data_IF_233519804766
#
_entry.id   IF_233519804766
#
_cell.length_a   1.000
_cell.length_b   1.000
_cell.length_c   1.000
_cell.angle_alpha   90.00
_cell.angle_beta   90.00
_cell.angle_gamma   90.00
#
_symmetry.space_group_name_H-M   'P 1'
#
loop_
_entity.id
_entity.type
_entity.pdbx_description
1 polymer ?
#
# COMPACT_ATOMS: atom_id res chain seq x y z
N UNK A 1 14.05 9.50 11.68
CA UNK A 1 13.97 10.19 10.37
C UNK A 1 12.86 11.60 10.29
N UNK A 2 13.34 12.57 9.74
CA UNK A 2 12.57 13.78 9.40
C UNK A 2 11.78 13.07 8.31
N UNK A 3 10.52 13.81 8.05
CA UNK A 3 9.52 13.87 7.04
C UNK A 3 9.77 13.77 5.73
N UNK A 4 10.77 14.88 6.28
CA UNK A 4 11.75 15.98 4.99
C UNK A 4 12.58 14.54 4.31
N UNK A 5 13.50 13.73 4.82
CA UNK A 5 14.29 12.70 4.71
C UNK A 5 13.88 11.71 4.11
N UNK A 6 12.39 10.85 4.39
CA UNK A 6 11.43 10.10 3.88
C UNK A 6 11.42 10.36 2.20
N UNK A 7 10.55 12.00 2.27
CA UNK A 7 10.06 12.43 1.10
C UNK A 7 11.08 12.40 -0.14
N UNK A 8 12.39 13.02 0.13
CA UNK A 8 14.08 12.71 -0.57
C UNK A 8 13.64 11.70 -1.07
N UNK A 9 13.63 10.82 0.29
CA UNK A 9 14.33 9.08 -0.29
C UNK A 9 13.02 8.39 -1.31
N UNK A 10 11.89 8.48 -0.98
CA UNK A 10 10.99 8.19 -2.30
C UNK A 10 10.93 9.29 -3.51
N UNK A 11 11.64 10.37 -3.42
CA UNK A 11 11.33 10.77 -5.13
C UNK A 11 12.56 10.31 -6.07
N UNK A 12 13.59 10.20 -4.83
CA UNK A 12 14.96 9.32 -5.66
C UNK A 12 14.50 8.10 -5.76
N UNK A 13 13.65 7.25 -5.29
CA UNK A 13 13.44 6.11 -5.97
C UNK A 13 12.09 5.75 -6.72
N UNK A 14 11.38 7.14 -6.45
CA UNK A 14 10.58 7.02 -7.95
C UNK A 14 11.24 7.40 -9.27
N UNK A 15 12.44 7.89 -9.23
CA UNK A 15 12.90 8.86 -10.29
C UNK A 15 13.97 7.52 -11.00
N UNK A 16 13.74 6.61 -10.47
CA UNK A 16 14.37 5.21 -11.09
C UNK A 16 14.07 4.94 -12.48
N UNK A 17 14.69 4.91 -13.63
CA UNK A 17 13.94 4.47 -14.40
C UNK A 17 13.22 3.01 -14.98
N UNK A 18 12.28 3.09 -15.02
CA UNK A 18 11.36 2.07 -15.06
C UNK A 18 9.94 1.93 -14.32
N UNK A 19 10.22 3.04 -13.24
CA UNK A 19 8.71 3.19 -12.32
C UNK A 19 7.50 3.69 -13.10
N UNK A 20 7.72 4.37 -13.86
CA UNK A 20 6.45 4.96 -15.20
C UNK A 20 5.99 3.53 -15.64
N UNK A 21 6.75 2.77 -15.75
CA UNK A 21 6.27 1.65 -17.23
C UNK A 21 4.81 1.19 -16.65
N UNK A 22 4.05 0.41 -17.86
CA UNK A 22 2.86 -0.08 -17.25
C UNK A 22 3.13 -1.47 -16.98
N UNK A 23 2.79 -1.91 -15.86
CA UNK A 23 2.67 -3.23 -14.81
C UNK A 23 1.54 -4.15 -15.05
N UNK A 24 1.58 -4.89 -16.02
CA UNK A 24 0.23 -5.98 -15.87
C UNK A 24 0.09 -6.42 -14.86
N UNK A 25 -0.94 -6.47 -13.90
CA UNK A 25 -0.91 -7.38 -12.58
C UNK A 25 -2.21 -7.70 -13.18
N UNK A 26 -2.64 -9.55 -12.93
CA UNK A 26 -3.42 -9.95 -13.00
C UNK A 26 -3.48 -10.82 -12.00
N UNK A 27 -4.71 -10.40 -10.95
CA UNK A 27 -4.66 -10.51 -10.03
C UNK A 27 -6.41 -11.19 -9.41
N UNK A 28 -6.76 -12.52 -8.95
CA UNK A 28 -8.26 -13.23 -8.51
C UNK A 28 -8.50 -12.91 -7.10
N UNK A 29 -9.51 -11.97 -7.24
CA UNK A 29 -10.04 -11.27 -5.67
C UNK A 29 -11.27 -11.15 -5.75
N UNK A 30 -12.28 -11.38 -4.84
CA UNK A 30 -13.85 -11.50 -5.17
C UNK A 30 -13.87 -10.04 -4.80
N UNK A 31 -15.51 -9.66 -5.46
CA UNK A 31 -16.19 -8.53 -5.48
C UNK A 31 -15.94 -7.58 -3.80
N UNK A 32 -16.10 -8.22 -2.68
CA UNK A 32 -16.06 -8.14 -1.32
C UNK A 32 -14.71 -7.46 -1.36
N UNK A 33 -13.75 -8.34 -1.23
CA UNK A 33 -12.35 -7.75 -1.05
C UNK A 33 -11.75 -6.38 -2.06
N UNK A 34 -12.27 -6.32 -3.30
CA UNK A 34 -12.43 -5.15 -4.19
C UNK A 34 -12.68 -4.34 -3.63
N UNK A 35 -14.48 -4.21 -3.17
CA UNK A 35 -14.75 -2.88 -2.40
C UNK A 35 -14.22 -2.45 -1.34
N UNK A 36 -13.86 -3.41 -1.01
CA UNK A 36 -13.29 -3.01 0.94
C UNK A 36 -11.75 -2.28 0.50
N UNK A 37 -11.03 -3.02 -0.59
CA UNK A 37 -9.75 -2.32 -0.67
C UNK A 37 -9.65 -0.69 -1.10
N UNK A 38 -11.30 -0.39 -1.86
CA UNK A 38 -11.34 0.64 -2.80
C UNK A 38 -11.38 1.81 -1.33
N UNK A 39 -12.14 1.06 -0.18
CA UNK A 39 -12.51 1.95 0.80
C UNK A 39 -11.59 2.42 1.51
N UNK A 40 -10.66 0.88 1.98
CA UNK A 40 -9.29 1.20 2.65
C UNK A 40 -8.02 2.24 1.56
N UNK A 41 -8.27 2.83 0.11
CA UNK A 41 -7.50 3.46 -0.14
C UNK A 41 -7.88 4.84 0.23
N UNK A 42 -9.34 5.33 -0.10
CA UNK A 42 -9.89 6.13 -0.11
C UNK A 42 -10.15 6.87 1.68
N UNK A 43 -9.58 5.86 2.02
CA UNK A 43 -9.56 6.59 3.89
C UNK A 43 -8.28 7.10 4.07
N UNK A 44 -6.95 5.91 3.00
CA UNK A 44 -5.53 5.78 3.40
C UNK A 44 -5.36 8.19 2.87
N UNK A 45 -5.90 8.26 1.90
CA UNK A 45 -5.66 9.49 1.01
C UNK A 45 -6.56 10.83 1.85
N UNK A 46 -7.68 10.31 2.70
CA UNK A 46 -8.41 11.30 3.05
C UNK A 46 -8.51 11.62 4.63
N UNK A 47 -7.19 11.21 4.96
CA UNK A 47 -6.79 11.11 6.66
C UNK A 47 -6.43 12.32 7.02
N UNK A 48 -6.85 13.67 6.75
CA UNK A 48 -6.63 14.31 7.30
C UNK A 48 -7.74 14.88 9.09
N UNK A 49 -8.64 13.73 8.73
CA UNK A 49 -9.35 13.56 10.15
C UNK A 49 -9.15 12.26 10.67
N UNK A 50 -8.36 11.87 11.94
CA UNK A 50 -8.30 10.68 12.19
C UNK A 50 -9.85 10.40 13.38
N UNK A 51 -10.76 10.78 13.97
CA UNK A 51 -11.88 10.39 14.54
C UNK A 51 -12.54 9.64 13.30
N UNK A 52 -13.04 10.31 11.85
CA UNK A 52 -13.93 8.41 11.28
C UNK A 52 -13.23 7.84 10.89
N UNK A 53 -11.94 7.41 11.20
CA UNK A 53 -11.35 6.68 10.78
C UNK A 53 -10.96 5.26 11.12
N UNK A 54 -10.55 5.55 12.41
CA UNK A 54 -10.80 3.98 13.28
C UNK A 54 -11.56 2.87 13.43
N UNK A 55 -13.04 3.50 13.07
CA UNK A 55 -14.18 2.41 12.48
C UNK A 55 -14.16 1.75 11.78
N UNK A 56 -13.60 2.28 10.66
CA UNK A 56 -13.92 0.70 9.71
C UNK A 56 -13.23 -0.42 9.42
N UNK A 57 -12.20 -0.28 9.95
CA UNK A 57 -11.03 -1.25 9.94
C UNK A 57 -11.38 -2.41 10.96
N UNK A 58 -12.43 -1.46 12.15
CA UNK A 58 -12.76 -2.19 13.67
C UNK A 58 -13.58 -2.90 12.79
N UNK A 59 -14.50 -3.20 11.56
CA UNK A 59 -15.94 -3.53 11.23
C UNK A 59 -15.53 -4.71 10.37
N UNK A 60 -14.30 -4.73 9.93
CA UNK A 60 -13.81 -5.48 8.86
C UNK A 60 -13.30 -7.03 9.50
N UNK A 61 -14.08 -7.88 8.74
CA UNK A 61 -13.25 -9.33 9.65
C UNK A 61 -11.65 -9.04 9.51
N UNK A 62 -10.61 -9.70 10.44
CA UNK A 62 -9.63 -10.12 10.31
C UNK A 62 -9.15 -10.73 9.23
N UNK A 63 -9.56 -12.20 8.79
CA UNK A 63 -9.49 -12.68 7.31
C UNK A 63 -9.33 -11.87 6.17
N UNK A 64 -10.17 -10.70 6.28
CA UNK A 64 -10.29 -10.16 5.05
C UNK A 64 -9.29 -8.62 5.03
N UNK A 65 -8.89 -8.32 5.96
CA UNK A 65 -7.36 -7.79 6.31
C UNK A 65 -6.44 -8.43 5.53
N UNK A 66 -6.19 -9.75 6.30
CA UNK A 66 -5.17 -10.66 6.03
C UNK A 66 -5.43 -10.82 4.13
N UNK A 67 -6.64 -11.50 3.42
CA UNK A 67 -7.15 -11.00 2.45
C UNK A 67 -6.03 -9.74 1.43
N UNK A 68 -6.34 -8.75 2.07
CA UNK A 68 -6.06 -7.13 1.43
C UNK A 68 -4.65 -6.82 1.76
N UNK A 69 -3.91 -7.47 2.85
CA UNK A 69 -2.95 -7.37 3.18
C UNK A 69 -1.76 -8.87 2.07
N UNK A 70 -2.82 -9.82 1.77
CA UNK A 70 -1.87 -10.18 0.60
C UNK A 70 -1.83 -9.78 -0.37
N UNK A 71 -2.81 -9.79 -0.88
CA UNK A 71 -3.26 -8.51 -2.14
C UNK A 71 -2.23 -7.76 -2.40
N UNK A 72 -1.87 -6.66 -1.12
CA UNK A 72 -0.94 -5.69 -1.69
C UNK A 72 0.33 -6.39 -1.62
N UNK A 73 0.97 -7.67 -1.08
CA UNK A 73 2.27 -8.11 -1.11
C UNK A 73 2.04 -8.87 -2.48
N UNK A 74 0.72 -9.15 -3.03
CA UNK A 74 1.07 -10.38 -4.59
C UNK A 74 1.53 -9.03 -5.65
N UNK A 75 0.61 -8.16 -5.40
CA UNK A 75 1.02 -6.69 -6.47
C UNK A 75 2.29 -6.57 -6.41
N UNK A 76 3.05 -5.80 -4.97
CA UNK A 76 4.45 -5.88 -4.86
C UNK A 76 5.51 -6.87 -5.82
N UNK A 77 5.10 -8.30 -5.36
CA UNK A 77 5.71 -9.09 -6.66
C UNK A 77 5.70 -9.50 -7.83
N UNK A 78 4.19 -9.73 -8.37
CA UNK A 78 4.14 -9.26 -9.60
C UNK A 78 4.55 -8.17 -10.35
N UNK A 79 5.11 -7.01 -9.98
CA UNK A 79 5.54 -5.44 -10.13
C UNK A 79 7.14 -5.93 -10.07
N UNK A 80 7.57 -6.89 -9.11
CA UNK A 80 9.32 -7.08 -8.91
C UNK A 80 9.70 -6.01 -8.07
N UNK A 81 8.64 -5.18 -7.18
CA UNK A 81 8.86 -4.33 -6.38
C UNK A 81 9.05 -5.05 -4.76
N UNK A 82 9.16 -5.87 -4.90
CA UNK A 82 8.70 -6.61 -3.31
C UNK A 82 10.07 -5.93 -2.53
N UNK A 83 11.41 -6.06 -3.45
CA UNK A 83 12.81 -6.07 -2.16
C UNK A 83 12.75 -4.82 -1.95
N UNK A 84 12.63 -3.53 -3.24
CA UNK A 84 12.41 -2.70 -2.69
C UNK A 84 11.46 -2.07 -2.09
N UNK A 85 10.72 -2.50 -1.79
CA UNK A 85 9.40 -2.58 -0.54
C UNK A 85 9.92 -2.59 0.85
N UNK A 86 10.82 -3.77 0.94
CA UNK A 86 11.54 -4.57 2.31
C UNK A 86 12.27 -3.33 2.69
N UNK A 87 13.40 -2.79 1.51
CA UNK A 87 13.95 -1.89 1.78
C UNK A 87 13.79 -0.50 2.43
N UNK A 88 12.31 -0.06 1.93
CA UNK A 88 11.74 1.21 2.21
C UNK A 88 11.23 0.73 3.50
N UNK A 89 10.84 -0.33 4.00
CA UNK A 89 10.11 -0.26 5.10
C UNK A 89 11.22 -0.76 6.00
N UNK A 90 12.58 -1.36 5.52
CA UNK A 90 13.61 -0.93 6.60
C UNK A 90 14.47 0.63 6.98
N UNK A 91 13.83 1.37 6.40
CA UNK A 91 14.05 2.99 6.26
C UNK A 91 13.09 3.47 7.39
N UNK A 92 11.90 3.51 7.47
CA UNK A 92 10.59 3.38 8.26
C UNK A 92 11.20 3.08 9.98
N UNK A 93 10.99 1.83 9.87
CA UNK A 93 12.14 1.30 11.06
C UNK A 93 13.22 1.55 11.83
N UNK A 94 13.46 2.49 11.92
CA UNK A 94 15.16 3.29 12.07
C UNK A 94 14.56 4.67 12.64
#
# INVERSE_FOLDING_TARGET
>A
MTTSEVAKVYDTVLSIPGMNEAVKIDVKVNRKTVLLLNSVIERGLTAKDAEQSQGLLEVIPKETIDEIKAFGEECLNKAGLKELSEKMKGLHAK
#
